data_IF_725361062666
#
_entry.id   IF_725361062666
#
_cell.length_a   1.000
_cell.length_b   1.000
_cell.length_c   1.000
_cell.angle_alpha   90.00
_cell.angle_beta   90.00
_cell.angle_gamma   90.00
#
_symmetry.space_group_name_H-M   'P 1'
#
loop_
_entity.id
_entity.type
_entity.pdbx_description
1 polymer ?
#
# COMPACT_ATOMS: atom_id res chain seq x y z
N UNK A 1 2.28 -42.79 34.78
CA UNK A 1 2.70 -41.06 34.99
C UNK A 1 3.26 -40.38 33.55
N UNK A 2 4.15 -40.95 33.88
CA UNK A 2 5.51 -39.87 32.60
C UNK A 2 4.92 -39.64 31.46
N UNK A 3 3.98 -40.94 31.18
CA UNK A 3 3.40 -40.70 29.34
C UNK A 3 2.42 -39.50 29.65
N UNK A 4 1.83 -39.68 30.61
CA UNK A 4 0.72 -38.17 30.83
C UNK A 4 1.49 -37.14 31.05
N UNK A 5 2.47 -36.98 31.32
CA UNK A 5 3.21 -35.46 32.05
C UNK A 5 3.64 -35.47 30.54
N UNK A 6 4.24 -36.33 29.66
CA UNK A 6 4.14 -35.50 28.27
C UNK A 6 3.51 -35.28 27.52
N UNK A 7 2.29 -36.13 27.58
CA UNK A 7 0.77 -35.36 26.80
C UNK A 7 0.77 -34.22 27.46
N UNK A 8 0.47 -33.91 28.82
CA UNK A 8 0.24 -32.15 29.04
C UNK A 8 1.10 -31.64 28.78
N UNK A 9 2.63 -31.94 28.37
CA UNK A 9 3.52 -30.42 27.98
C UNK A 9 3.27 -30.68 26.65
N UNK A 10 2.85 -31.20 26.21
CA UNK A 10 3.06 -31.14 24.60
C UNK A 10 1.65 -30.26 24.06
N UNK A 11 0.32 -30.54 25.05
CA UNK A 11 -0.55 -29.94 25.02
C UNK A 11 -0.69 -28.86 25.13
N UNK A 12 0.28 -28.34 26.14
CA UNK A 12 0.93 -26.77 26.69
C UNK A 12 1.19 -26.11 25.78
N UNK A 13 2.18 -26.63 24.63
CA UNK A 13 3.22 -26.05 24.47
C UNK A 13 2.36 -25.49 23.04
N UNK A 14 1.25 -26.26 22.13
CA UNK A 14 0.63 -26.50 21.53
C UNK A 14 -0.20 -25.27 21.28
N UNK A 15 -0.70 -25.34 23.13
CA UNK A 15 -1.72 -23.95 22.84
C UNK A 15 -0.84 -22.32 23.33
N UNK A 16 0.54 -22.89 23.78
CA UNK A 16 0.64 -21.42 23.82
C UNK A 16 1.64 -20.81 22.53
N UNK A 17 2.26 -22.10 21.73
CA UNK A 17 2.12 -20.97 19.95
C UNK A 17 1.28 -20.84 19.55
N UNK A 18 0.55 -21.46 19.48
CA UNK A 18 -1.31 -20.71 18.97
C UNK A 18 -1.79 -19.55 19.42
N UNK A 19 -1.52 -19.43 20.79
CA UNK A 19 -1.92 -18.19 21.46
C UNK A 19 -0.95 -17.22 21.25
N UNK A 20 0.18 -17.47 21.14
CA UNK A 20 1.19 -16.41 20.26
C UNK A 20 1.52 -16.10 18.81
N UNK A 21 0.91 -16.88 18.21
CA UNK A 21 0.45 -16.49 16.45
C UNK A 21 -0.30 -16.27 16.59
N UNK A 22 -1.97 -15.92 17.13
CA UNK A 22 -3.01 -15.35 17.48
C UNK A 22 -2.87 -13.90 17.38
N UNK A 23 -2.04 -13.20 19.04
CA UNK A 23 -1.55 -12.53 19.10
C UNK A 23 -0.52 -11.71 17.56
N UNK A 24 0.46 -12.20 17.31
CA UNK A 24 0.86 -11.35 16.47
C UNK A 24 -0.19 -11.52 15.11
N UNK A 25 -0.88 -12.06 14.66
CA UNK A 25 -2.02 -11.72 14.02
C UNK A 25 -2.95 -10.57 14.28
N UNK A 26 -3.39 -10.64 15.45
CA UNK A 26 -4.64 -9.24 15.71
C UNK A 26 -3.73 -8.07 15.45
N UNK A 27 -2.39 -7.88 16.23
CA UNK A 27 -1.44 -6.72 15.58
C UNK A 27 -0.81 -6.33 14.31
N UNK A 28 -0.80 -7.27 13.64
CA UNK A 28 -0.66 -7.20 12.19
C UNK A 28 -1.64 -6.65 11.76
N UNK A 29 -3.02 -7.13 11.87
CA UNK A 29 -4.22 -7.24 11.26
C UNK A 29 -4.44 -5.45 11.90
N UNK A 30 -4.35 -5.37 13.03
CA UNK A 30 -5.16 -4.04 13.59
C UNK A 30 -4.01 -2.82 12.95
N UNK A 31 -2.05 -3.27 12.85
CA UNK A 31 -1.61 -2.42 12.25
C UNK A 31 -1.98 -1.83 10.83
N UNK A 32 -2.28 -2.58 10.28
CA UNK A 32 -3.22 -3.11 8.34
C UNK A 32 -4.55 -2.08 8.53
N UNK A 33 -5.55 -2.50 9.54
CA UNK A 33 -6.60 -1.57 9.55
C UNK A 33 -7.17 -0.57 10.32
N UNK A 34 -6.44 -0.24 11.32
CA UNK A 34 -5.79 1.38 12.16
C UNK A 34 -4.77 2.08 11.72
N UNK A 35 -3.33 1.36 12.05
CA UNK A 35 -2.19 2.36 12.61
C UNK A 35 -1.91 2.86 11.07
N UNK A 36 -1.77 1.80 9.61
CA UNK A 36 -1.30 2.75 8.79
C UNK A 36 0.27 2.00 8.22
N UNK A 37 0.98 1.02 9.80
CA UNK A 37 2.11 0.99 9.95
C UNK A 37 3.04 -1.24 9.07
N UNK A 38 2.00 -1.04 8.05
CA UNK A 38 2.27 -1.81 7.23
C UNK A 38 3.21 -2.00 5.87
N UNK A 39 4.04 -2.78 6.22
CA UNK A 39 4.53 -2.92 4.64
C UNK A 39 3.87 -2.67 3.45
N UNK A 40 3.36 -1.83 3.12
CA UNK A 40 2.55 -1.44 1.65
C UNK A 40 3.41 -1.96 0.48
N UNK A 41 2.24 -2.52 -0.42
CA UNK A 41 2.93 -2.93 -2.29
C UNK A 41 3.28 -1.46 -2.81
N UNK A 42 3.68 -1.49 -3.31
CA UNK A 42 5.42 -0.56 -4.13
C UNK A 42 4.08 -0.58 -5.67
N UNK A 43 3.37 0.86 -5.74
CA UNK A 43 3.21 1.10 -7.22
C UNK A 43 3.45 2.24 -8.20
N UNK A 44 4.36 2.18 -9.54
CA UNK A 44 4.89 2.57 -10.20
C UNK A 44 3.80 2.99 -11.13
N UNK A 45 4.03 4.33 -11.17
CA UNK A 45 3.02 4.93 -12.47
C UNK A 45 4.17 5.99 -13.25
N UNK A 46 3.28 5.52 -14.60
CA UNK A 46 4.43 6.89 -15.48
C UNK A 46 3.40 8.00 -16.06
N UNK A 47 4.15 9.21 -15.83
CA UNK A 47 3.93 10.40 -16.05
C UNK A 47 3.71 10.67 -17.26
N UNK A 48 3.12 10.93 -18.44
CA UNK A 48 3.43 11.36 -19.50
C UNK A 48 2.66 12.55 -20.01
N UNK A 49 3.38 14.17 -19.77
CA UNK A 49 2.88 14.96 -20.19
C UNK A 49 2.46 15.58 -21.17
N UNK A 50 2.68 15.13 -22.21
CA UNK A 50 1.89 14.22 -23.34
C UNK A 50 0.31 13.68 -23.43
N UNK A 51 0.02 13.24 -22.25
CA UNK A 51 -1.22 12.89 -22.69
C UNK A 51 -2.38 13.71 -22.19
N UNK A 52 -3.53 13.55 -22.90
CA UNK A 52 -4.50 14.43 -22.29
C UNK A 52 -5.27 14.60 -20.97
N UNK A 53 -5.11 12.89 -20.78
CA UNK A 53 -5.51 12.61 -19.17
C UNK A 53 -4.63 12.66 -17.95
N UNK A 54 -3.26 13.22 -18.20
CA UNK A 54 -2.78 13.69 -17.33
C UNK A 54 -2.15 15.48 -17.48
N UNK A 55 -1.80 15.81 -15.87
CA UNK A 55 -1.79 17.55 -15.67
C UNK A 55 -1.01 17.41 -14.23
N UNK A 56 -0.27 18.59 -14.67
CA UNK A 56 0.40 18.52 -13.36
C UNK A 56 0.52 19.96 -12.98
N UNK A 57 0.72 20.29 -11.54
CA UNK A 57 0.68 21.47 -10.82
C UNK A 57 1.52 21.59 -9.76
N UNK A 58 2.06 22.55 -9.37
CA UNK A 58 2.74 23.34 -8.04
C UNK A 58 2.05 24.48 -7.42
N UNK A 59 1.56 23.98 -6.37
CA UNK A 59 1.54 25.26 -5.82
C UNK A 59 2.06 25.27 -4.25
N UNK A 60 1.83 25.72 -3.13
CA UNK A 60 2.67 25.93 -1.73
C UNK A 60 3.06 24.77 -0.68
N UNK A 61 2.17 23.90 -0.98
CA UNK A 61 2.21 22.43 -0.15
C UNK A 61 2.74 21.56 -1.25
N UNK A 62 2.93 21.31 -2.82
CA UNK A 62 3.74 20.57 -3.57
C UNK A 62 3.51 20.43 -4.95
N UNK A 63 3.84 19.55 -5.75
CA UNK A 63 3.80 19.05 -6.97
C UNK A 63 2.17 18.30 -7.03
N UNK A 64 1.40 18.37 -7.85
CA UNK A 64 0.26 18.10 -8.32
C UNK A 64 0.38 17.29 -9.50
N UNK A 65 -0.20 15.94 -9.35
CA UNK A 65 -0.40 15.55 -10.73
C UNK A 65 -1.65 15.07 -10.86
N UNK A 66 -2.22 14.88 -11.84
CA UNK A 66 -3.64 14.04 -11.95
C UNK A 66 -3.73 13.10 -13.02
N UNK A 67 -3.91 11.71 -13.21
CA UNK A 67 -3.17 11.06 -13.95
C UNK A 67 -4.51 10.13 -14.05
N UNK A 68 -5.17 9.68 -15.33
CA UNK A 68 -6.58 8.98 -15.59
C UNK A 68 -7.67 9.30 -14.20
N UNK A 69 -7.84 10.61 -13.61
CA UNK A 69 -8.37 10.83 -13.09
C UNK A 69 -8.25 10.46 -11.29
N UNK A 70 -7.50 9.95 -10.74
CA UNK A 70 -6.24 9.97 -9.67
C UNK A 70 -5.83 11.07 -9.82
N UNK A 71 -5.37 11.56 -8.58
CA UNK A 71 -4.83 12.50 -8.32
C UNK A 71 -3.81 12.24 -7.05
N UNK A 72 -2.43 12.87 -7.12
CA UNK A 72 -1.23 12.50 -6.52
C UNK A 72 -0.87 13.80 -5.66
N UNK A 73 -0.24 13.48 -4.39
CA UNK A 73 0.64 14.94 -3.98
C UNK A 73 1.78 14.57 -3.83
N UNK A 74 2.94 15.40 -4.27
CA UNK A 74 4.09 15.13 -3.94
C UNK A 74 4.42 16.35 -3.34
N UNK A 75 4.92 16.00 -1.68
CA UNK A 75 5.16 16.85 -0.60
C UNK A 75 6.86 17.00 -0.50
N UNK A 76 7.16 18.43 -0.86
CA UNK A 76 8.90 18.32 -0.94
C UNK A 76 9.49 18.12 -0.21
N UNK A 77 9.27 18.30 1.50
CA UNK A 77 9.68 18.16 3.02
C UNK A 77 9.29 16.83 3.60
N UNK A 78 8.36 15.88 2.74
CA UNK A 78 8.10 14.53 3.65
C UNK A 78 8.43 13.92 2.46
N UNK A 79 8.63 13.67 1.26
CA UNK A 79 8.24 12.64 0.21
C UNK A 79 9.85 12.27 -0.25
N UNK A 80 10.21 11.16 -0.63
CA UNK A 80 11.08 10.59 -1.30
C UNK A 80 11.25 11.69 -3.09
N UNK A 81 12.63 12.28 -3.30
CA UNK A 81 13.12 12.18 -4.79
C UNK A 81 14.37 11.79 -5.23
N UNK A 82 14.36 10.91 -6.27
CA UNK A 82 15.25 10.53 -6.99
C UNK A 82 15.44 10.93 -8.11
N UNK A 83 16.62 10.88 -9.04
CA UNK A 83 16.66 11.49 -10.15
C UNK A 83 17.89 9.70 -10.92
N UNK A 84 17.02 9.09 -11.67
CA UNK A 84 17.10 7.79 -12.12
C UNK A 84 17.51 7.46 -13.37
N UNK A 85 18.63 6.84 -14.35
CA UNK A 85 18.43 6.62 -15.48
C UNK A 85 17.76 6.03 -15.65
N UNK A 86 17.12 6.24 -17.39
CA UNK A 86 15.55 6.10 -18.03
C UNK A 86 15.68 4.33 -17.97
N UNK A 87 17.01 3.28 -17.73
CA UNK A 87 17.29 2.37 -18.05
C UNK A 87 15.96 1.26 -17.06
N UNK A 88 15.93 2.18 -15.48
CA UNK A 88 14.85 1.58 -14.25
C UNK A 88 13.49 1.07 -14.92
N UNK A 89 13.11 2.26 -16.09
CA UNK A 89 11.85 1.80 -16.60
C UNK A 89 11.86 0.41 -17.30
N UNK A 90 12.66 0.25 -17.68
CA UNK A 90 12.89 -1.53 -18.43
C UNK A 90 12.63 -2.76 -17.25
N UNK A 91 13.30 -2.22 -15.91
CA UNK A 91 13.17 -2.95 -14.69
C UNK A 91 12.49 -3.55 -13.91
N UNK A 92 11.10 -2.17 -13.75
CA UNK A 92 10.08 -2.10 -12.56
C UNK A 92 8.64 -2.24 -13.60
N UNK A 93 7.81 -2.82 -12.96
CA UNK A 93 6.57 -2.89 -13.53
C UNK A 93 5.81 -1.58 -13.30
N UNK A 94 5.75 -1.02 -14.67
CA UNK A 94 4.83 0.35 -14.32
C UNK A 94 3.44 -0.38 -14.27
N UNK A 95 2.27 0.26 -13.93
CA UNK A 95 0.95 0.50 -13.38
C UNK A 95 0.44 1.29 -13.98
N UNK A 96 -0.83 0.91 -14.70
CA UNK A 96 -2.02 2.31 -15.12
C UNK A 96 -2.74 2.60 -13.93
N UNK A 97 -2.70 4.00 -13.81
CA UNK A 97 -3.68 4.05 -12.69
C UNK A 97 -5.14 4.05 -12.46
N UNK A 98 -5.62 3.90 -13.96
CA UNK A 98 -7.30 3.29 -13.83
C UNK A 98 -7.37 2.40 -13.34
N UNK A 99 -7.02 1.24 -12.91
CA UNK A 99 -7.16 0.11 -11.99
C UNK A 99 -6.78 0.42 -10.19
N UNK A 100 -6.47 1.11 -9.76
CA UNK A 100 -5.63 1.59 -8.51
C UNK A 100 -6.83 1.02 -7.64
N UNK A 101 -7.98 2.21 -7.64
CA UNK A 101 -8.93 1.96 -7.01
C UNK A 101 -9.63 0.17 -6.73
N UNK A 102 -9.61 -0.20 -7.66
CA UNK A 102 -9.95 -1.64 -8.16
C UNK A 102 -9.27 -2.60 -7.05
N UNK A 103 -7.67 -2.58 -7.20
CA UNK A 103 -6.88 -2.98 -7.06
C UNK A 103 -6.66 -2.68 -5.23
N UNK A 104 -6.88 -1.49 -4.66
CA UNK A 104 -6.71 -1.22 -3.47
C UNK A 104 -8.05 -1.83 -2.99
N UNK A 105 -9.36 -2.01 -3.35
CA UNK A 105 -10.86 -2.55 -2.72
C UNK A 105 -10.43 -3.82 -2.58
N UNK A 106 -9.77 -4.85 -3.98
CA UNK A 106 -9.52 -5.92 -3.69
C UNK A 106 -8.62 -6.36 -2.42
N UNK A 107 -7.41 -5.48 -2.52
CA UNK A 107 -5.93 -5.89 -1.59
C UNK A 107 -6.46 -5.60 -0.39
N UNK A 108 -7.63 -4.61 -0.11
CA UNK A 108 -8.49 -4.80 1.25
C UNK A 108 -9.33 -5.99 2.11
N UNK A 109 -9.87 -6.35 0.53
CA UNK A 109 -11.11 -7.43 0.88
C UNK A 109 -10.30 -8.86 1.16
N UNK A 110 -9.43 -8.65 0.29
CA UNK A 110 -8.15 -9.87 0.92
C UNK A 110 -7.89 -9.93 2.09
N UNK A 111 -7.32 -8.91 2.66
CA UNK A 111 -6.71 -8.65 3.90
C UNK A 111 -7.95 -9.14 4.96
N UNK A 112 -9.14 -8.80 5.12
CA UNK A 112 -9.63 -9.07 6.00
C UNK A 112 -10.46 -10.50 5.72
N UNK A 113 -10.13 -10.99 4.69
CA UNK A 113 -10.90 -12.46 4.39
C UNK A 113 -9.20 -13.24 5.10
N UNK A 114 -8.15 -12.79 4.85
CA UNK A 114 -6.87 -13.55 5.50
C UNK A 114 -7.37 -13.53 7.19
N UNK A 115 -7.59 -12.56 7.42
CA UNK A 115 -7.51 -12.75 9.54
C UNK A 115 -8.84 -13.64 8.95
N UNK A 116 -10.14 -13.18 8.85
CA UNK A 116 -11.49 -14.23 8.82
C UNK A 116 -11.17 -15.34 8.94
N UNK A 117 -10.71 -15.59 7.83
CA UNK A 117 -9.96 -16.96 7.78
C UNK A 117 -9.29 -17.70 9.15
N UNK A 118 -8.23 -16.72 9.49
CA UNK A 118 -7.19 -17.17 10.41
C UNK A 118 -7.68 -16.98 11.96
N UNK A 119 -8.84 -16.35 12.53
CA UNK A 119 -9.67 -15.91 14.01
C UNK A 119 -10.80 -16.89 14.16
N UNK A 120 -11.20 -16.67 12.79
CA UNK A 120 -12.84 -17.04 12.72
C UNK A 120 -13.65 -16.25 13.58
N UNK A 121 -13.05 -14.80 13.37
CA UNK A 121 -13.88 -13.80 14.00
C UNK A 121 -14.21 -12.66 12.30
N UNK A 122 -15.50 -11.86 12.70
CA UNK A 122 -15.76 -11.56 11.58
C UNK A 122 -15.84 -9.62 11.79
N UNK A 123 -15.39 -9.24 11.27
CA UNK A 123 -14.78 -8.07 10.34
C UNK A 123 -15.86 -7.18 9.34
N UNK A 124 -16.04 -5.73 9.65
CA UNK A 124 -16.82 -4.61 8.67
C UNK A 124 -15.92 -4.83 7.47
N UNK A 125 -16.22 -5.30 6.19
CA UNK A 125 -15.92 -5.05 5.00
C UNK A 125 -15.54 -4.02 4.29
N UNK A 126 -16.78 -2.64 4.72
CA UNK A 126 -16.24 -1.53 4.12
C UNK A 126 -15.00 -0.70 4.70
N UNK A 127 -14.47 -0.65 3.38
CA UNK A 127 -13.18 0.22 3.56
C UNK A 127 -13.03 1.77 4.35
N UNK A 128 -12.61 1.93 5.23
CA UNK A 128 -12.14 3.19 5.52
C UNK A 128 -12.62 4.36 5.37
N UNK A 129 -13.53 5.45 5.75
CA UNK A 129 -13.52 6.88 5.17
C UNK A 129 -12.22 7.55 4.91
N UNK A 130 -11.12 7.82 4.07
CA UNK A 130 -10.13 8.12 4.11
C UNK A 130 -9.75 9.58 3.10
N UNK A 131 -9.19 10.45 3.21
CA UNK A 131 -9.20 11.50 2.24
C UNK A 131 -8.14 10.87 1.55
N UNK A 132 -6.95 10.12 2.06
CA UNK A 132 -5.95 9.62 1.08
C UNK A 132 -6.04 8.04 1.40
N UNK A 133 -5.79 7.52 -0.06
CA UNK A 133 -5.72 6.15 -0.02
C UNK A 133 -3.78 5.47 0.42
N UNK A 134 -4.26 4.62 1.31
CA UNK A 134 -3.11 4.14 2.47
C UNK A 134 -2.93 2.87 2.21
N UNK A 135 -3.24 2.01 1.69
CA UNK A 135 -2.78 0.66 1.37
C UNK A 135 -1.83 0.76 0.43
N UNK A 136 -1.75 1.16 -0.67
CA UNK A 136 -0.46 1.63 -1.45
C UNK A 136 0.61 2.31 -1.15
N UNK A 137 1.63 2.35 -1.71
CA UNK A 137 3.16 3.20 -1.32
C UNK A 137 3.09 3.33 -3.32
N UNK A 138 2.76 4.72 -3.80
CA UNK A 138 2.94 5.10 -4.71
C UNK A 138 4.02 6.10 -5.35
N UNK A 139 4.77 5.82 -6.74
CA UNK A 139 5.98 6.25 -7.01
C UNK A 139 5.45 6.57 -8.67
N UNK A 140 5.53 8.11 -8.49
CA UNK A 140 5.63 8.80 -10.05
C UNK A 140 6.71 8.64 -10.71
N UNK A 141 7.38 8.41 -11.90
CA UNK A 141 8.19 8.23 -12.73
C UNK A 141 7.65 9.57 -13.53
N UNK A 142 8.75 10.41 -13.52
CA UNK A 142 8.33 11.91 -14.38
C UNK A 142 9.71 11.89 -15.57
N UNK A 143 9.53 11.61 -17.02
CA UNK A 143 10.60 11.61 -17.73
C UNK A 143 11.17 12.86 -17.92
N UNK A 144 12.75 13.81 -17.82
CA UNK A 144 12.85 14.61 -17.45
C UNK A 144 13.82 15.17 -19.31
N UNK A 145 14.45 14.05 -19.45
CA UNK A 145 14.65 14.10 -20.71
C UNK A 145 15.20 12.64 -21.29
N UNK A 146 15.78 12.23 -22.66
CA UNK A 146 16.42 10.90 -23.03
C UNK A 146 16.46 9.79 -21.89
N UNK A 147 17.56 10.44 -21.34
CA UNK A 147 18.08 9.40 -20.44
C UNK A 147 17.75 9.26 -18.89
N UNK A 148 16.89 10.73 -18.26
CA UNK A 148 16.64 10.88 -17.50
C UNK A 148 15.49 10.32 -16.65
N UNK A 149 15.10 9.83 -15.46
CA UNK A 149 13.39 10.13 -14.93
C UNK A 149 13.79 10.42 -13.26
N UNK A 150 13.05 10.88 -12.73
CA UNK A 150 12.71 11.81 -11.84
C UNK A 150 11.69 10.62 -11.33
N UNK A 151 12.20 9.58 -10.29
CA UNK A 151 10.91 8.96 -9.18
C UNK A 151 10.47 10.01 -7.96
N UNK A 152 9.14 10.53 -7.88
CA UNK A 152 8.73 11.11 -6.41
C UNK A 152 7.74 10.07 -6.14
N UNK A 153 8.04 10.10 -4.37
CA UNK A 153 7.07 9.62 -3.84
C UNK A 153 5.97 10.33 -3.66
N UNK A 154 4.77 9.92 -3.75
CA UNK A 154 3.20 10.84 -3.58
C UNK A 154 2.44 10.14 -2.37
N UNK A 155 1.64 11.31 -2.30
CA UNK A 155 0.23 10.69 -1.19
C UNK A 155 -0.69 10.44 -2.38
N UNK A 156 -1.47 9.60 -2.91
CA UNK A 156 -2.52 9.24 -3.81
C UNK A 156 -3.83 9.96 -2.28
N UNK A 157 -4.28 10.82 -2.96
CA UNK A 157 -5.61 11.62 -2.57
C UNK A 157 -6.73 11.20 -3.85
N UNK A 158 -8.15 11.16 -3.26
CA UNK A 158 -9.57 11.47 -3.71
C UNK A 158 -9.37 12.28 -4.46
N UNK A 159 -9.84 12.24 -5.96
CA UNK A 159 -9.79 13.66 -6.32
C UNK A 159 -11.00 14.71 -6.08
N UNK A 160 -10.84 15.47 -5.01
CA UNK A 160 -11.83 16.63 -4.69
C UNK A 160 -12.71 17.21 -5.87
N UNK A 161 -14.00 16.70 -5.45
CA UNK A 161 -14.82 16.69 -6.46
C UNK A 161 -15.17 18.64 -5.97
#
# INVERSE_FOLDING_TARGET
>A
MKTIIYTLLLLLNVSFIYSQNLKSLEKDFNAFYVSNEIAKPIKYILFDGKECAHTKGENKEGTFYHINGDSFLYIKKRHKTDTLSIAILKKIKLQSSRRLHEEEVNFFMKKIEEYERKTNTKIPKSMPISRTHKYFKIYIFEKVNANKVIRREVEWQYATF
#
